data_IF_529971138423
#
_entry.id   IF_529971138423
#
_cell.length_a   1.000
_cell.length_b   1.000
_cell.length_c   1.000
_cell.angle_alpha   90.00
_cell.angle_beta   90.00
_cell.angle_gamma   90.00
#
_symmetry.space_group_name_H-M   'P 1'
#
loop_
_entity.id
_entity.type
_entity.pdbx_description
1 polymer ?
#
# COMPACT_ATOMS: atom_id res chain seq x y z
N UNK A 1 -27.73 -2.48 -9.41
CA UNK A 1 -26.90 -1.38 -9.39
C UNK A 1 -27.24 -0.36 -10.63
N UNK A 2 -27.89 0.72 -11.00
CA UNK A 2 -27.87 1.23 -12.60
C UNK A 2 -26.76 2.39 -12.52
N UNK A 3 -26.04 1.87 -13.80
CA UNK A 3 -24.92 2.61 -13.94
C UNK A 3 -25.59 4.38 -14.72
N UNK A 4 -24.78 5.86 -13.70
CA UNK A 4 -25.28 6.59 -14.16
C UNK A 4 -23.72 7.56 -14.45
N UNK A 5 -23.74 7.85 -15.57
CA UNK A 5 -23.31 8.55 -16.67
C UNK A 5 -23.62 9.85 -17.38
N UNK A 6 -22.86 10.88 -16.97
CA UNK A 6 -23.04 12.72 -16.93
C UNK A 6 -21.82 12.81 -17.65
N UNK A 7 -22.55 13.65 -18.91
CA UNK A 7 -21.52 14.43 -19.55
C UNK A 7 -21.52 15.80 -18.92
N UNK A 8 -20.83 16.63 -18.37
CA UNK A 8 -20.88 17.79 -18.06
C UNK A 8 -21.35 19.18 -18.79
N UNK A 9 -20.17 19.15 -20.41
CA UNK A 9 -20.60 19.29 -20.95
C UNK A 9 -21.59 19.38 -21.81
N UNK A 10 -22.68 18.90 -21.76
CA UNK A 10 -24.08 18.25 -21.96
C UNK A 10 -24.75 18.96 -21.14
N UNK A 11 -24.71 19.09 -19.82
CA UNK A 11 -25.45 19.63 -19.33
C UNK A 11 -25.46 21.47 -19.63
N UNK A 12 -24.22 21.91 -19.79
CA UNK A 12 -23.93 23.26 -19.61
C UNK A 12 -24.27 23.70 -21.58
N UNK A 13 -24.65 22.86 -22.61
CA UNK A 13 -25.36 22.54 -23.85
C UNK A 13 -26.71 22.91 -23.29
N UNK A 14 -27.63 21.83 -23.23
CA UNK A 14 -29.02 21.81 -22.66
C UNK A 14 -29.48 23.25 -22.07
N UNK A 15 -28.61 23.59 -21.07
CA UNK A 15 -29.00 25.21 -20.08
C UNK A 15 -28.87 26.42 -21.47
N UNK A 16 -27.86 26.16 -22.42
CA UNK A 16 -27.80 27.28 -23.24
C UNK A 16 -29.15 26.49 -24.42
N UNK A 17 -29.35 26.34 -24.42
CA UNK A 17 -30.68 25.69 -25.50
C UNK A 17 -31.94 25.89 -24.61
N UNK A 18 -31.99 25.66 -23.41
CA UNK A 18 -33.49 26.70 -22.28
C UNK A 18 -33.12 27.72 -22.71
N UNK A 19 -32.42 28.40 -22.12
CA UNK A 19 -32.08 29.80 -21.99
C UNK A 19 -32.53 30.53 -23.56
N UNK A 20 -32.34 29.84 -24.39
CA UNK A 20 -32.83 30.03 -26.08
C UNK A 20 -34.01 30.39 -25.93
N UNK A 21 -34.79 29.08 -25.66
CA UNK A 21 -35.93 28.78 -25.87
C UNK A 21 -36.80 29.57 -24.86
N UNK A 22 -36.37 29.73 -23.25
CA UNK A 22 -36.83 30.67 -22.42
C UNK A 22 -37.33 32.45 -22.87
N UNK A 23 -36.10 32.48 -23.76
CA UNK A 23 -36.10 34.10 -24.43
C UNK A 23 -37.58 34.01 -25.47
N UNK A 24 -37.10 33.19 -26.50
CA UNK A 24 -38.12 32.70 -27.36
C UNK A 24 -39.66 32.86 -27.04
N UNK A 25 -39.93 32.20 -25.98
CA UNK A 25 -41.47 32.24 -24.95
C UNK A 25 -41.28 33.62 -24.41
N UNK A 26 -40.00 34.15 -23.90
CA UNK A 26 -40.56 35.13 -23.54
C UNK A 26 -40.96 36.07 -24.39
N UNK A 27 -40.36 36.46 -25.44
CA UNK A 27 -41.23 37.58 -26.84
C UNK A 27 -42.17 37.03 -27.67
N UNK A 28 -42.77 36.27 -27.44
CA UNK A 28 -43.97 35.43 -28.00
C UNK A 28 -45.20 36.04 -26.75
N UNK A 29 -44.74 35.45 -25.38
CA UNK A 29 -46.32 36.00 -24.50
C UNK A 29 -46.10 37.61 -24.26
N UNK A 30 -45.02 38.69 -24.51
CA UNK A 30 -44.90 40.34 -24.76
C UNK A 30 -45.95 40.31 -26.15
N UNK A 31 -45.64 39.89 -26.39
CA UNK A 31 -46.30 39.94 -28.08
C UNK A 31 -47.81 39.89 -28.18
N UNK A 32 -47.96 38.81 -27.14
CA UNK A 32 -49.29 38.44 -27.16
C UNK A 32 -49.75 39.40 -25.93
N UNK A 33 -49.44 39.59 -24.87
CA UNK A 33 -49.95 40.41 -24.05
C UNK A 33 -51.35 41.82 -24.39
N UNK A 34 -50.67 42.87 -25.04
CA UNK A 34 -51.71 43.35 -25.71
C UNK A 34 -52.95 43.11 -25.94
N UNK A 35 -52.41 42.19 -27.24
CA UNK A 35 -53.85 41.87 -28.13
C UNK A 35 -54.78 40.81 -26.80
N UNK A 36 -54.37 40.20 -26.19
CA UNK A 36 -55.56 38.85 -25.43
C UNK A 36 -56.23 39.65 -24.09
N UNK A 37 -55.45 41.25 -23.84
CA UNK A 37 -55.89 41.48 -22.74
C UNK A 37 -56.74 42.92 -22.82
N UNK A 38 -56.81 43.48 -24.23
CA UNK A 38 -57.05 44.41 -24.07
C UNK A 38 -58.28 44.60 -25.22
N UNK A 39 -59.02 43.35 -25.72
CA UNK A 39 -60.09 43.17 -26.49
C UNK A 39 -61.04 43.90 -26.72
N UNK A 40 -61.44 44.34 -27.45
CA UNK A 40 -62.19 45.14 -27.94
C UNK A 40 -64.24 44.69 -27.54
N UNK A 41 -65.32 45.18 -27.78
CA UNK A 41 -66.20 44.94 -27.56
C UNK A 41 -67.00 44.48 -28.98
N UNK A 42 -67.32 43.00 -29.74
CA UNK A 42 -67.54 43.00 -30.91
C UNK A 42 -68.92 44.10 -31.19
N UNK A 43 -69.76 44.20 -30.67
CA UNK A 43 -70.87 45.31 -30.63
C UNK A 43 -71.33 46.34 -29.41
N UNK A 44 -72.07 46.94 -29.03
CA UNK A 44 -71.84 48.13 -28.15
C UNK A 44 -73.37 47.41 -26.96
N UNK A 45 -73.56 45.59 -27.38
CA UNK A 45 -74.31 45.17 -26.41
C UNK A 45 -73.81 44.84 -25.04
N UNK A 46 -74.59 44.09 -23.97
CA UNK A 46 -73.69 44.15 -22.70
C UNK A 46 -73.61 42.75 -22.84
N UNK A 47 -73.76 41.91 -23.76
CA UNK A 47 -73.01 40.60 -23.80
C UNK A 47 -71.71 40.10 -24.96
N UNK A 48 -71.88 41.32 -25.69
CA UNK A 48 -70.66 41.64 -26.08
C UNK A 48 -69.11 42.13 -25.42
N UNK A 49 -69.52 43.32 -24.98
CA UNK A 49 -68.99 44.14 -23.67
C UNK A 49 -68.60 42.78 -22.57
N UNK A 50 -69.47 42.01 -21.90
CA UNK A 50 -69.22 41.11 -20.89
C UNK A 50 -68.14 40.10 -21.73
N UNK A 51 -68.10 39.23 -22.89
CA UNK A 51 -67.41 38.60 -23.21
C UNK A 51 -65.69 38.79 -23.61
N UNK A 52 -65.90 39.99 -24.04
CA UNK A 52 -64.72 41.09 -24.51
C UNK A 52 -64.01 41.23 -22.97
N UNK A 53 -64.86 41.55 -21.85
CA UNK A 53 -63.74 41.69 -20.33
C UNK A 53 -63.76 39.95 -19.96
N UNK A 54 -64.18 38.93 -20.39
CA UNK A 54 -64.06 37.78 -19.37
C UNK A 54 -62.78 37.26 -20.43
N UNK A 55 -62.42 37.34 -21.43
CA UNK A 55 -61.42 37.07 -22.44
C UNK A 55 -60.38 37.95 -22.33
N UNK A 56 -59.99 39.15 -21.98
CA UNK A 56 -59.45 40.09 -21.16
C UNK A 56 -58.77 39.63 -19.90
N UNK A 57 -59.81 39.10 -18.84
CA UNK A 57 -59.59 38.38 -17.50
C UNK A 57 -58.47 37.02 -17.89
N UNK A 58 -59.14 36.36 -18.27
CA UNK A 58 -58.21 35.09 -18.76
C UNK A 58 -57.06 35.53 -19.29
N UNK A 59 -56.34 36.12 -20.10
CA UNK A 59 -55.37 36.82 -20.63
C UNK A 59 -54.55 37.58 -19.70
N UNK A 60 -55.16 38.50 -18.79
CA UNK A 60 -54.23 38.48 -17.34
C UNK A 60 -53.92 37.68 -16.33
N UNK A 61 -54.71 36.78 -16.33
CA UNK A 61 -54.29 35.43 -15.71
C UNK A 61 -53.09 34.86 -16.14
N UNK A 62 -53.26 34.47 -17.70
CA UNK A 62 -52.37 33.99 -18.18
C UNK A 62 -50.90 34.39 -18.59
N UNK A 63 -50.86 36.01 -18.15
CA UNK A 63 -50.03 36.67 -17.90
C UNK A 63 -49.00 36.35 -16.53
N UNK A 64 -50.10 36.33 -15.40
CA UNK A 64 -49.53 36.65 -14.11
C UNK A 64 -48.70 34.91 -14.06
N UNK A 65 -49.56 33.86 -14.58
CA UNK A 65 -48.91 32.46 -14.68
C UNK A 65 -47.53 32.28 -15.69
N UNK A 66 -47.21 32.94 -16.86
CA UNK A 66 -45.96 32.81 -17.54
C UNK A 66 -44.90 33.63 -17.03
N UNK A 67 -45.44 34.79 -15.95
CA UNK A 67 -44.17 35.27 -15.29
C UNK A 67 -43.60 34.28 -13.75
N UNK A 68 -44.35 33.36 -13.43
CA UNK A 68 -44.02 32.53 -12.37
C UNK A 68 -43.08 31.11 -13.03
N UNK A 69 -43.59 31.16 -14.35
CA UNK A 69 -43.19 29.96 -15.20
C UNK A 69 -41.78 30.64 -15.57
N UNK A 70 -41.25 31.70 -15.90
CA UNK A 70 -40.10 32.39 -15.88
C UNK A 70 -38.99 32.36 -14.68
N UNK A 71 -39.94 32.67 -14.01
CA UNK A 71 -39.23 32.55 -12.56
C UNK A 71 -38.49 31.25 -12.43
N UNK A 72 -39.57 30.29 -12.57
CA UNK A 72 -39.15 28.08 -12.46
C UNK A 72 -38.04 27.80 -13.31
N UNK A 73 -38.08 28.60 -14.56
CA UNK A 73 -37.23 28.41 -15.58
C UNK A 73 -35.66 28.73 -15.55
N UNK A 74 -35.59 29.78 -15.05
CA UNK A 74 -34.45 30.73 -14.18
C UNK A 74 -33.67 29.53 -13.04
N UNK A 75 -34.78 29.11 -12.54
CA UNK A 75 -34.19 28.47 -11.21
C UNK A 75 -33.86 27.07 -11.58
N UNK A 76 -34.64 26.31 -12.92
CA UNK A 76 -34.36 25.24 -13.41
C UNK A 76 -32.60 25.59 -14.16
N UNK A 77 -32.58 27.01 -14.35
CA UNK A 77 -31.09 27.10 -15.39
C UNK A 77 -30.20 26.47 -14.31
N UNK A 78 -30.26 27.54 -13.04
CA UNK A 78 -29.41 27.50 -12.46
C UNK A 78 -28.63 26.20 -11.31
N UNK A 79 -29.90 25.43 -11.39
CA UNK A 79 -29.75 23.89 -10.80
C UNK A 79 -28.83 23.23 -11.88
N UNK A 80 -29.16 23.68 -13.19
CA UNK A 80 -28.73 22.94 -14.49
C UNK A 80 -27.16 22.91 -13.92
N UNK A 81 -26.66 24.31 -14.03
CA UNK A 81 -24.94 24.75 -13.93
C UNK A 81 -24.49 24.54 -12.90
N UNK A 82 -24.85 24.21 -11.48
CA UNK A 82 -24.96 24.09 -10.04
C UNK A 82 -24.53 22.24 -10.04
N UNK A 83 -25.54 21.94 -11.03
CA UNK A 83 -25.26 20.23 -11.18
C UNK A 83 -24.24 20.21 -11.91
N UNK A 84 -23.79 20.89 -13.37
CA UNK A 84 -22.59 20.38 -14.17
C UNK A 84 -21.19 20.79 -13.48
N UNK A 85 -21.42 22.00 -12.34
CA UNK A 85 -20.25 22.08 -11.73
C UNK A 85 -19.62 21.24 -10.56
N UNK A 86 -21.04 20.65 -10.18
CA UNK A 86 -21.16 19.36 -8.87
C UNK A 86 -20.04 18.01 -9.97
N UNK A 87 -21.14 18.22 -10.69
CA UNK A 87 -20.11 16.56 -11.85
C UNK A 87 -18.67 16.71 -11.98
N UNK A 88 -18.38 18.05 -12.68
CA UNK A 88 -16.83 18.24 -12.84
C UNK A 88 -16.19 18.31 -11.50
N UNK A 89 -16.22 19.04 -10.37
CA UNK A 89 -15.76 18.45 -9.25
C UNK A 89 -15.79 17.17 -8.54
N UNK A 90 -16.84 16.49 -8.70
CA UNK A 90 -16.84 14.90 -8.35
C UNK A 90 -15.59 14.00 -9.36
N UNK A 91 -15.51 14.15 -10.38
CA UNK A 91 -14.71 14.14 -11.20
C UNK A 91 -13.21 14.19 -10.87
N UNK A 92 -12.84 15.51 -10.77
CA UNK A 92 -11.46 15.95 -10.23
C UNK A 92 -11.31 15.24 -8.84
N UNK A 93 -11.95 15.62 -8.10
CA UNK A 93 -11.89 14.47 -6.89
C UNK A 93 -11.45 13.34 -6.94
N UNK A 94 -12.13 12.04 -8.27
CA UNK A 94 -11.49 11.13 -7.94
C UNK A 94 -10.63 10.72 -8.86
N UNK A 95 -10.20 11.92 -9.57
CA UNK A 95 -9.20 11.49 -10.47
C UNK A 95 -7.92 12.04 -9.63
N UNK A 96 -7.98 12.87 -8.54
CA UNK A 96 -6.65 12.62 -7.67
C UNK A 96 -6.69 12.23 -6.73
N UNK A 97 -7.57 11.51 -6.05
CA UNK A 97 -7.96 10.35 -5.43
C UNK A 97 -6.92 8.74 -6.14
N UNK A 98 -7.23 8.71 -7.05
CA UNK A 98 -6.77 7.21 -8.25
C UNK A 98 -5.36 8.06 -8.11
N UNK A 99 -4.90 9.21 -8.85
CA UNK A 99 -3.29 9.36 -8.75
C UNK A 99 -2.69 9.21 -7.28
N UNK A 100 -3.25 9.96 -6.37
CA UNK A 100 -2.41 9.64 -5.07
C UNK A 100 -2.38 8.00 -4.59
N UNK A 101 -3.40 7.32 -5.08
CA UNK A 101 -3.18 5.73 -5.12
C UNK A 101 -2.26 4.66 -6.12
N UNK A 102 -1.93 5.63 -7.42
CA UNK A 102 -1.11 5.16 -8.36
C UNK A 102 0.20 5.69 -7.47
N UNK A 103 0.21 6.55 -7.24
CA UNK A 103 1.73 7.04 -6.22
C UNK A 103 2.42 6.22 -5.68
N UNK A 104 1.28 6.18 -4.45
CA UNK A 104 1.65 5.14 -3.43
C UNK A 104 1.57 3.41 -3.76
N UNK A 105 1.19 3.28 -4.40
CA UNK A 105 0.95 1.93 -5.58
C UNK A 105 2.71 1.82 -5.75
N UNK A 106 3.16 2.98 -6.66
CA UNK A 106 4.69 3.21 -7.34
C UNK A 106 5.46 3.35 -6.69
N UNK A 107 5.35 3.70 -5.17
CA UNK A 107 6.48 4.16 -3.81
C UNK A 107 6.38 2.27 -3.62
N UNK A 108 5.29 1.92 -3.32
CA UNK A 108 5.27 0.37 -2.21
C UNK A 108 6.51 -0.71 -3.65
N UNK A 109 5.98 -0.92 -5.52
CA UNK A 109 6.39 -1.28 -5.90
C UNK A 109 8.49 -0.96 -6.27
N UNK A 110 8.53 0.18 -6.13
CA UNK A 110 10.01 0.70 -6.29
C UNK A 110 10.35 0.33 -4.68
N UNK A 111 9.84 0.46 -3.76
CA UNK A 111 10.49 -0.20 -2.56
C UNK A 111 10.65 -1.51 -2.53
N UNK A 112 9.95 -2.44 -3.08
CA UNK A 112 10.00 -4.02 -3.66
C UNK A 112 11.12 -4.03 -4.16
N UNK A 113 11.17 -3.91 -5.64
CA UNK A 113 12.25 -3.31 -6.18
C UNK A 113 13.25 -3.24 -6.22
N UNK A 114 13.71 -1.86 -5.27
CA UNK A 114 14.58 -1.13 -5.09
C UNK A 114 15.69 -2.18 -4.14
N UNK A 115 15.21 -3.95 -3.59
CA UNK A 115 16.30 -4.65 -2.99
C UNK A 115 17.44 -5.53 -4.36
N UNK A 116 16.78 -4.99 -5.37
CA UNK A 116 17.53 -6.10 -6.58
C UNK A 116 18.07 -5.09 -7.39
N UNK A 117 19.52 -5.15 -7.48
CA UNK A 117 20.41 -4.65 -8.22
C UNK A 117 20.16 -5.17 -9.73
N UNK A 118 19.55 -4.85 -10.59
CA UNK A 118 19.01 -5.27 -11.81
C UNK A 118 20.02 -5.00 -13.06
N UNK A 119 20.90 -4.41 -12.60
CA UNK A 119 22.30 -4.10 -13.45
C UNK A 119 23.88 -5.46 -13.63
N UNK A 120 22.92 -5.94 -11.97
CA UNK A 120 23.73 -7.47 -12.20
C UNK A 120 23.16 -8.82 -12.00
N UNK A 121 23.72 -9.55 -12.49
CA UNK A 121 22.66 -11.20 -12.86
C UNK A 121 22.26 -11.76 -11.40
N UNK A 122 23.01 -11.17 -10.18
CA UNK A 122 23.24 -11.14 -8.95
C UNK A 122 21.22 -10.49 -8.37
N UNK A 123 21.04 -10.07 -9.04
CA UNK A 123 19.42 -9.00 -8.53
C UNK A 123 18.65 -9.54 -9.52
N UNK A 124 18.73 -10.01 -10.64
CA UNK A 124 17.93 -11.02 -10.99
C UNK A 124 18.11 -12.69 -10.56
N UNK A 125 18.97 -13.27 -10.19
CA UNK A 125 18.74 -14.34 -9.10
C UNK A 125 17.89 -13.94 -7.69
N UNK A 126 18.33 -13.25 -7.18
CA UNK A 126 17.64 -12.91 -5.87
C UNK A 126 15.73 -12.63 -6.31
N UNK A 127 15.67 -11.90 -6.92
CA UNK A 127 14.07 -11.81 -7.60
C UNK A 127 13.55 -13.06 -7.97
N UNK A 128 14.00 -13.85 -8.87
CA UNK A 128 13.75 -15.06 -9.06
C UNK A 128 13.56 -16.06 -7.95
N UNK A 129 14.40 -16.34 -6.99
CA UNK A 129 14.57 -17.14 -6.03
C UNK A 129 13.62 -16.64 -5.24
N UNK A 130 13.38 -15.40 -4.57
CA UNK A 130 12.53 -14.62 -3.55
C UNK A 130 10.96 -15.05 -4.06
N UNK A 131 10.64 -15.44 -5.01
CA UNK A 131 9.43 -15.34 -5.88
C UNK A 131 9.06 -16.52 -6.28
N UNK A 132 9.93 -17.26 -5.87
CA UNK A 132 9.89 -19.13 -6.51
C UNK A 132 9.96 -20.39 -5.27
N UNK A 133 11.27 -20.66 -5.32
CA UNK A 133 12.11 -21.36 -4.27
C UNK A 133 11.88 -21.00 -3.21
N UNK A 134 12.59 -19.55 -2.81
CA UNK A 134 12.92 -18.80 -1.76
C UNK A 134 11.52 -18.35 -0.96
N UNK A 135 10.26 -18.54 -1.80
CA UNK A 135 8.78 -17.50 -1.19
C UNK A 135 8.43 -18.16 0.17
N UNK A 136 8.73 -19.00 0.69
CA UNK A 136 8.04 -19.50 1.72
C UNK A 136 8.82 -18.71 2.90
N UNK A 137 9.93 -18.56 2.94
CA UNK A 137 10.98 -17.51 3.64
C UNK A 137 9.95 -15.84 3.29
N UNK A 138 10.23 -15.57 1.73
CA UNK A 138 10.01 -14.17 1.71
C UNK A 138 8.47 -13.88 2.39
N UNK A 139 7.44 -15.03 2.37
CA UNK A 139 6.06 -14.51 2.88
C UNK A 139 6.18 -14.86 4.21
N UNK A 140 7.14 -15.27 5.19
CA UNK A 140 7.70 -14.61 6.43
C UNK A 140 7.59 -13.48 6.28
N UNK A 141 8.75 -12.99 5.23
CA UNK A 141 9.57 -11.30 5.66
C UNK A 141 8.11 -10.47 5.38
N UNK A 142 6.94 -11.07 4.46
CA UNK A 142 6.25 -10.34 4.32
C UNK A 142 5.33 -9.65 5.79
N UNK A 143 5.23 -10.82 6.23
CA UNK A 143 4.61 -10.70 7.92
C UNK A 143 5.55 -9.88 9.20
N UNK A 144 6.62 -9.81 8.97
CA UNK A 144 7.49 -9.23 9.47
C UNK A 144 7.48 -7.43 9.03
N UNK A 145 7.25 -7.42 7.65
CA UNK A 145 7.22 -5.97 7.06
C UNK A 145 5.82 -5.33 7.72
N UNK A 146 4.71 -6.16 7.82
CA UNK A 146 3.13 -5.87 8.01
C UNK A 146 3.26 -5.28 9.02
N UNK A 147 3.93 -6.28 10.78
CA UNK A 147 3.63 -5.81 12.04
C UNK A 147 4.99 -5.24 12.41
N UNK A 148 5.88 -4.67 11.87
CA UNK A 148 6.59 -3.31 11.52
C UNK A 148 6.01 -2.53 10.92
N UNK A 149 5.14 -2.27 10.46
CA UNK A 149 4.08 -1.14 9.78
C UNK A 149 3.44 -0.51 11.32
N UNK A 150 3.32 -1.20 12.62
CA UNK A 150 2.58 -0.67 13.54
C UNK A 150 3.53 -0.47 14.35
N UNK A 151 4.69 -0.74 14.29
CA UNK A 151 6.06 -0.39 15.19
C UNK A 151 6.70 1.49 15.34
N UNK A 152 6.52 2.44 15.73
CA UNK A 152 6.75 3.48 15.56
C UNK A 152 7.82 3.83 14.58
N UNK A 153 9.36 3.12 15.69
CA UNK A 153 10.50 2.84 15.42
C UNK A 153 11.01 2.16 14.51
N UNK A 154 10.40 1.49 13.67
CA UNK A 154 10.84 0.43 12.87
C UNK A 154 11.95 0.65 12.16
N UNK A 155 12.17 1.85 11.31
CA UNK A 155 13.59 2.81 11.20
C UNK A 155 13.60 1.96 9.43
N UNK A 156 13.23 1.85 8.24
CA UNK A 156 13.26 1.64 7.61
C UNK A 156 14.33 2.42 6.41
N UNK A 157 15.67 1.49 6.22
CA UNK A 157 17.11 2.01 5.99
C UNK A 157 16.91 1.35 4.45
N UNK A 158 16.14 2.26 3.37
CA UNK A 158 16.68 2.24 1.34
C UNK A 158 17.99 2.10 1.35
N UNK A 159 18.88 2.78 2.07
CA UNK A 159 20.63 2.35 1.07
C UNK A 159 20.51 1.19 1.92
N UNK A 160 20.70 0.91 3.00
CA UNK A 160 21.74 -0.41 3.30
C UNK A 160 20.75 -1.24 2.72
N UNK A 161 19.11 -1.32 2.69
CA UNK A 161 18.12 -2.58 2.17
C UNK A 161 18.84 -2.47 0.43
N UNK A 162 19.12 -1.52 -0.18
CA UNK A 162 19.74 -1.86 -1.54
C UNK A 162 20.88 -2.48 -1.97
N UNK A 163 22.21 -1.38 -0.63
CA UNK A 163 23.36 -2.61 -0.80
C UNK A 163 23.28 -3.88 -0.40
N UNK A 164 22.25 -4.39 0.66
CA UNK A 164 22.25 -5.70 1.17
C UNK A 164 21.40 -6.74 0.77
N UNK A 165 20.56 -6.43 -0.18
CA UNK A 165 19.51 -6.68 -1.27
C UNK A 165 18.93 -7.31 -0.25
N UNK A 166 17.84 -6.81 0.22
CA UNK A 166 17.16 -7.15 1.55
C UNK A 166 16.54 -5.96 2.38
N UNK A 167 15.28 -6.37 2.56
CA UNK A 167 14.61 -4.86 3.03
C UNK A 167 14.94 -4.77 4.51
N UNK A 168 15.91 -3.78 4.70
CA UNK A 168 16.29 -4.05 6.32
C UNK A 168 15.54 -2.60 6.93
N UNK A 169 15.33 -3.35 8.19
CA UNK A 169 14.67 -2.68 9.45
C UNK A 169 15.90 -1.86 10.46
N UNK A 170 15.82 -0.66 11.09
CA UNK A 170 16.98 -0.51 12.12
C UNK A 170 16.38 -0.73 13.44
N UNK A 171 15.13 -0.94 13.70
CA UNK A 171 13.99 -1.18 14.37
C UNK A 171 12.85 -2.44 14.45
N UNK A 172 11.66 -2.43 15.33
CA UNK A 172 11.03 -3.11 15.00
C UNK A 172 11.13 -4.30 15.76
N UNK A 173 10.09 -5.55 14.90
CA UNK A 173 9.97 -6.22 16.13
C UNK A 173 11.10 -7.36 15.84
N UNK A 174 11.66 -7.94 16.94
CA UNK A 174 12.71 -8.82 17.49
C UNK A 174 12.60 -8.78 19.08
N UNK A 175 14.07 -9.76 19.33
CA UNK A 175 14.36 -9.71 20.81
C UNK A 175 15.98 -9.26 21.49
N UNK A 176 15.93 -8.22 22.19
CA UNK A 176 16.79 -7.74 23.07
C UNK A 176 17.95 -8.35 22.68
N UNK A 177 19.32 -7.82 22.06
CA UNK A 177 20.60 -8.16 21.64
C UNK A 177 20.75 -9.24 20.16
N UNK A 178 19.57 -9.29 19.60
CA UNK A 178 19.25 -9.94 18.09
C UNK A 178 18.99 -9.46 17.49
N UNK A 179 19.50 -9.59 16.03
CA UNK A 179 18.93 -8.93 14.78
C UNK A 179 18.49 -10.44 14.15
N UNK A 180 17.28 -10.09 13.72
CA UNK A 180 16.05 -11.37 12.95
C UNK A 180 16.22 -11.26 11.70
N UNK A 181 16.68 -11.92 10.68
CA UNK A 181 16.35 -12.29 9.16
C UNK A 181 15.71 -13.46 9.05
N UNK A 182 14.08 -12.91 8.27
CA UNK A 182 13.03 -13.72 7.65
C UNK A 182 12.80 -13.50 6.20
N UNK A 183 13.79 -14.88 5.63
CA UNK A 183 13.16 -14.42 4.15
C UNK A 183 14.67 -13.42 3.19
N UNK A 184 13.97 -12.42 2.95
CA UNK A 184 14.43 -11.11 2.32
C UNK A 184 14.17 -10.14 3.36
N UNK A 185 13.37 -9.85 4.06
CA UNK A 185 13.52 -9.31 5.37
C UNK A 185 14.46 -9.42 7.01
N UNK A 186 15.15 -8.22 6.83
CA UNK A 186 16.00 -8.04 8.06
C UNK A 186 15.34 -7.17 9.56
N UNK A 187 15.09 -7.35 10.20
CA UNK A 187 14.36 -6.36 11.72
C UNK A 187 15.13 -6.49 13.09
N UNK A 188 15.38 -5.56 13.80
CA UNK A 188 15.79 -5.13 14.70
C UNK A 188 17.21 -5.12 14.57
N UNK A 189 17.75 -4.64 13.37
CA UNK A 189 19.51 -4.22 12.97
C UNK A 189 19.71 -3.68 14.55
N UNK A 190 19.56 -2.67 15.14
CA UNK A 190 20.27 -1.57 15.66
C UNK A 190 20.92 -0.44 14.46
N UNK A 191 21.17 0.49 15.52
CA UNK A 191 21.72 1.60 14.68
C UNK A 191 23.40 1.65 15.72
N UNK A 192 23.80 0.72 16.30
CA UNK A 192 25.18 0.56 16.78
C UNK A 192 26.51 0.51 16.15
N UNK A 193 27.61 0.60 16.37
CA UNK A 193 28.63 0.48 15.43
C UNK A 193 28.85 -0.77 15.40
N UNK A 194 29.06 -1.16 13.99
CA UNK A 194 29.16 -2.66 13.77
C UNK A 194 27.65 -3.35 13.54
N UNK A 195 26.78 -2.29 13.21
CA UNK A 195 25.55 -3.14 12.45
C UNK A 195 25.05 -3.11 11.34
N UNK A 196 26.18 -2.40 10.46
CA UNK A 196 25.48 -2.44 8.96
C UNK A 196 27.06 -3.82 8.50
N UNK A 197 27.79 -4.07 9.38
CA UNK A 197 28.74 -5.24 9.50
C UNK A 197 28.32 -6.37 9.23
N UNK A 198 27.49 -6.77 10.48
CA UNK A 198 26.47 -7.65 11.26
C UNK A 198 25.27 -8.05 9.37
N UNK A 199 24.69 -6.68 9.26
CA UNK A 199 23.90 -7.04 8.15
C UNK A 199 24.68 -7.24 6.93
N UNK A 200 25.60 -6.96 6.33
CA UNK A 200 26.12 -7.64 5.32
C UNK A 200 27.10 -8.58 5.33
N UNK A 201 27.69 -8.99 6.51
CA UNK A 201 28.68 -9.98 6.58
C UNK A 201 27.92 -11.54 7.33
N UNK A 202 26.67 -10.95 7.71
CA UNK A 202 25.86 -11.87 8.69
C UNK A 202 24.34 -12.31 8.33
N UNK A 203 23.51 -11.35 8.54
CA UNK A 203 22.35 -11.16 7.92
C UNK A 203 21.80 -11.46 6.33
N UNK A 204 23.27 -11.28 5.65
CA UNK A 204 22.48 -11.42 4.41
C UNK A 204 23.20 -12.90 3.93
N UNK A 205 24.15 -13.47 4.78
CA UNK A 205 24.06 -15.29 4.57
C UNK A 205 22.73 -15.82 4.65
N UNK A 206 22.13 -15.01 5.88
CA UNK A 206 21.09 -16.15 6.07
C UNK A 206 19.95 -15.60 4.92
N UNK A 207 19.32 -14.12 4.46
CA UNK A 207 18.86 -13.83 3.03
C UNK A 207 19.08 -15.30 2.10
N UNK A 208 20.15 -15.07 1.49
CA UNK A 208 21.05 -15.75 0.35
C UNK A 208 20.62 -17.19 0.66
N UNK A 209 20.92 -17.78 1.95
CA UNK A 209 20.28 -19.23 2.76
C UNK A 209 18.99 -19.61 2.31
N UNK A 210 18.00 -18.39 2.59
CA UNK A 210 16.80 -18.63 2.05
C UNK A 210 16.49 -19.09 0.46
N UNK A 211 16.99 -17.95 -0.01
CA UNK A 211 16.92 -17.78 -1.08
C UNK A 211 17.12 -19.12 -2.13
N UNK A 212 18.74 -19.42 -1.35
CA UNK A 212 19.20 -21.02 -2.13
C UNK A 212 18.38 -22.19 -1.73
N UNK A 213 17.78 -22.59 -0.95
CA UNK A 213 18.01 -23.64 0.19
C UNK A 213 16.23 -23.38 0.41
N UNK A 214 15.69 -22.00 0.03
CA UNK A 214 14.57 -22.39 0.36
C UNK A 214 13.33 -23.11 1.60
N UNK A 215 12.57 -23.68 1.25
CA UNK A 215 11.89 -24.60 2.51
C UNK A 215 13.24 -25.43 3.34
N UNK A 216 13.91 -25.84 2.78
CA UNK A 216 15.29 -26.83 3.26
C UNK A 216 15.32 -25.63 4.91
N UNK A 217 15.80 -24.19 4.16
CA UNK A 217 16.76 -23.26 5.40
C UNK A 217 15.60 -23.60 6.55
N UNK A 218 14.37 -22.94 5.88
CA UNK A 218 13.16 -22.47 7.04
C UNK A 218 12.94 -23.64 7.75
N UNK A 219 12.92 -25.02 7.47
CA UNK A 219 12.20 -25.98 8.11
C UNK A 219 12.90 -26.70 8.98
N UNK A 220 14.52 -27.04 8.39
CA UNK A 220 15.57 -27.53 8.79
C UNK A 220 15.98 -27.18 10.25
N UNK A 221 15.99 -25.38 9.89
CA UNK A 221 16.81 -24.25 10.84
C UNK A 221 15.39 -24.63 12.31
N UNK A 222 14.09 -24.35 11.68
CA UNK A 222 13.01 -24.64 12.76
C UNK A 222 13.08 -25.57 13.62
N UNK A 223 13.27 -27.20 12.69
CA UNK A 223 13.41 -28.38 13.32
C UNK A 223 14.59 -28.25 14.46
N UNK A 224 15.93 -27.63 14.25
CA UNK A 224 17.39 -27.77 15.00
C UNK A 224 16.65 -26.59 16.04
N UNK A 225 15.98 -25.80 15.84
CA UNK A 225 15.86 -24.58 17.56
C UNK A 225 14.65 -25.14 18.07
N UNK A 226 14.01 -26.92 17.88
CA UNK A 226 13.12 -27.16 18.29
C UNK A 226 14.18 -28.56 19.20
N UNK A 227 15.10 -29.11 18.49
CA UNK A 227 15.89 -30.22 19.01
C UNK A 227 17.03 -29.63 19.96
N UNK A 228 17.57 -28.67 19.39
CA UNK A 228 18.39 -27.77 20.55
C UNK A 228 17.47 -27.62 21.62
N UNK A 229 16.39 -27.12 21.77
CA UNK A 229 16.04 -26.98 22.61
C UNK A 229 15.85 -28.47 24.14
N UNK A 230 15.49 -29.07 23.30
CA UNK A 230 15.47 -30.32 24.31
C UNK A 230 17.35 -31.10 24.50
N UNK A 231 18.19 -30.51 23.80
CA UNK A 231 19.13 -30.91 23.99
C UNK A 231 19.80 -30.22 25.41
N UNK A 232 19.93 -28.60 25.38
CA UNK A 232 20.65 -27.50 26.24
C UNK A 232 19.14 -27.76 27.16
N UNK A 233 18.03 -28.15 27.16
CA UNK A 233 16.80 -28.48 28.41
C UNK A 233 17.55 -29.54 29.23
N UNK A 234 17.51 -30.85 28.87
CA UNK A 234 18.24 -32.16 28.54
C UNK A 234 19.74 -31.91 29.61
N UNK A 235 20.61 -31.42 29.23
CA UNK A 235 22.33 -30.97 29.68
C UNK A 235 21.79 -29.88 30.95
N UNK A 236 20.96 -28.68 30.92
CA UNK A 236 20.32 -28.25 32.19
C UNK A 236 19.68 -29.14 33.34
N UNK A 237 19.33 -30.14 32.89
CA UNK A 237 18.58 -31.28 34.14
C UNK A 237 20.09 -32.24 34.82
N UNK A 238 21.06 -32.40 34.03
CA UNK A 238 22.01 -33.09 34.71
C UNK A 238 22.98 -31.82 35.39
N UNK A 239 23.03 -30.73 35.11
CA UNK A 239 23.96 -29.72 35.34
C UNK A 239 23.18 -28.58 35.90
N UNK A 240 22.18 -28.40 37.01
CA UNK A 240 20.54 -27.49 37.09
C UNK A 240 21.39 -26.09 37.55
N UNK A 241 22.87 -26.12 38.08
CA UNK A 241 23.75 -25.06 38.46
C UNK A 241 24.34 -24.31 37.33
N UNK A 242 23.86 -24.20 36.47
CA UNK A 242 24.13 -23.75 34.80
C UNK A 242 22.95 -23.12 34.63
N UNK A 243 23.47 -22.06 34.05
CA UNK A 243 21.81 -21.18 33.31
C UNK A 243 21.23 -21.52 32.12
N UNK A 244 19.85 -22.00 32.37
CA UNK A 244 19.04 -22.90 31.55
C UNK A 244 18.75 -22.02 30.20
N UNK A 245 18.91 -20.71 30.31
CA UNK A 245 18.53 -20.06 28.78
C UNK A 245 19.59 -20.13 27.91
N UNK A 246 20.59 -19.73 28.37
CA UNK A 246 22.15 -20.13 27.91
C UNK A 246 22.33 -21.48 27.23
N UNK A 247 22.15 -22.48 27.88
CA UNK A 247 22.21 -23.50 27.33
C UNK A 247 21.57 -23.90 25.87
N UNK A 248 20.25 -23.21 26.27
CA UNK A 248 19.11 -23.34 25.39
C UNK A 248 19.21 -22.64 23.92
N UNK A 249 19.52 -21.24 24.53
CA UNK A 249 20.49 -20.67 23.34
C UNK A 249 21.51 -21.10 22.28
N UNK A 250 22.35 -21.75 23.02
CA UNK A 250 23.22 -22.67 22.63
C UNK A 250 23.21 -23.25 21.45
N UNK A 251 22.49 -24.19 22.28
CA UNK A 251 22.25 -25.29 21.28
C UNK A 251 21.16 -25.38 20.55
N UNK A 252 20.15 -24.33 20.52
CA UNK A 252 19.01 -24.14 19.25
C UNK A 252 19.49 -22.80 18.57
N UNK A 253 20.30 -22.33 18.93
CA UNK A 253 20.51 -21.20 18.21
C UNK A 253 22.07 -21.25 17.45
N UNK A 254 23.17 -21.03 18.23
CA UNK A 254 24.72 -20.57 18.42
C UNK A 254 24.76 -21.65 17.50
N UNK A 255 24.88 -22.80 17.77
CA UNK A 255 25.34 -24.73 17.24
C UNK A 255 24.55 -24.60 15.93
N UNK A 256 23.11 -23.86 15.30
CA UNK A 256 22.28 -24.57 14.58
C UNK A 256 23.57 -23.80 13.30
N UNK A 257 23.67 -24.96 12.20
CA UNK A 257 24.79 -25.32 11.11
C UNK A 257 24.32 -23.96 10.35
N UNK A 258 23.13 -23.61 10.10
CA UNK A 258 23.32 -22.02 9.30
C UNK A 258 23.52 -21.19 10.06
N UNK A 259 23.77 -20.65 11.52
CA UNK A 259 24.13 -19.82 12.41
C UNK A 259 25.68 -20.28 12.15
N UNK A 260 26.01 -21.53 12.20
CA UNK A 260 27.40 -21.42 12.15
C UNK A 260 28.20 -21.13 11.32
N UNK A 261 27.91 -21.16 10.02
CA UNK A 261 27.87 -20.28 8.53
C UNK A 261 27.96 -19.43 8.39
N UNK A 262 27.07 -18.39 9.02
CA UNK A 262 26.76 -16.81 8.78
C UNK A 262 27.70 -16.42 10.33
N UNK A 263 28.32 -16.86 10.98
CA UNK A 263 28.86 -16.70 11.98
C UNK A 263 30.61 -16.62 11.58
N UNK A 264 30.46 -17.86 10.72
CA UNK A 264 31.99 -17.99 10.06
C UNK A 264 31.94 -17.03 8.86
N UNK A 265 31.50 -16.44 8.61
CA UNK A 265 31.00 -15.64 7.34
C UNK A 265 31.81 -13.99 7.81
N UNK A 266 31.16 -13.85 9.33
CA UNK A 266 31.65 -12.45 9.69
C UNK A 266 32.78 -12.57 10.83
N UNK A 267 33.44 -13.54 10.45
CA UNK A 267 34.66 -13.87 11.50
C UNK A 267 34.23 -13.73 12.90
N UNK A 268 32.63 -14.10 13.38
CA UNK A 268 32.50 -13.77 14.61
C UNK A 268 32.44 -15.32 15.63
N UNK A 269 32.99 -16.27 14.85
CA UNK A 269 33.05 -17.55 15.30
C UNK A 269 34.18 -17.80 16.43
N UNK A 270 33.70 -18.79 17.59
CA UNK A 270 32.64 -18.40 18.30
C UNK A 270 31.92 -17.87 19.00
N UNK A 271 30.71 -17.38 18.44
CA UNK A 271 30.05 -16.44 19.28
C UNK A 271 29.85 -15.90 20.83
N UNK A 272 30.23 -14.78 20.99
CA UNK A 272 30.71 -14.41 22.16
C UNK A 272 29.47 -14.54 23.71
N UNK A 273 28.03 -14.86 23.02
CA UNK A 273 26.88 -14.99 23.86
C UNK A 273 26.70 -17.02 24.17
N UNK A 274 27.54 -17.47 23.27
CA UNK A 274 27.51 -19.18 23.66
C UNK A 274 28.27 -19.36 25.20
N UNK A 275 27.25 -21.04 25.55
CA UNK A 275 27.49 -21.04 26.49
C UNK A 275 29.06 -22.16 26.20
N UNK A 276 30.39 -21.85 26.99
CA UNK A 276 31.11 -23.46 25.97
C UNK A 276 30.93 -24.90 26.68
N UNK A 277 30.01 -25.01 27.85
CA UNK A 277 29.57 -26.09 27.97
C UNK A 277 28.91 -27.32 27.15
N UNK A 278 28.33 -26.84 25.97
CA UNK A 278 27.44 -27.18 24.93
C UNK A 278 27.78 -26.59 23.34
N UNK A 279 28.55 -25.36 23.26
CA UNK A 279 29.33 -25.02 22.16
C UNK A 279 29.64 -25.81 21.19
N UNK A 280 30.07 -26.07 20.32
CA UNK A 280 30.45 -27.04 19.33
C UNK A 280 32.15 -26.75 19.41
N UNK A 281 33.23 -27.51 19.55
CA UNK A 281 34.42 -27.24 19.64
C UNK A 281 35.23 -26.76 18.72
N UNK A 282 35.76 -25.72 18.62
CA UNK A 282 36.78 -25.27 17.59
C UNK A 282 37.39 -25.97 17.43
N UNK A 283 37.68 -27.53 17.02
CA UNK A 283 38.50 -28.79 16.46
C UNK A 283 37.50 -29.32 15.62
N UNK A 284 36.30 -29.36 15.65
CA UNK A 284 35.31 -28.96 14.44
C UNK A 284 35.59 -28.07 13.59
N UNK A 285 36.94 -28.19 12.53
CA UNK A 285 36.91 -27.47 11.94
C UNK A 285 35.70 -26.60 10.92
N UNK A 286 35.21 -25.46 10.93
CA UNK A 286 33.85 -25.41 10.13
C UNK A 286 34.15 -26.14 8.77
N UNK A 287 35.42 -26.12 8.01
CA UNK A 287 36.28 -26.55 7.03
C UNK A 287 36.14 -28.40 6.78
N UNK A 288 35.79 -28.95 7.68
CA UNK A 288 35.55 -30.54 7.87
C UNK A 288 34.13 -30.81 7.62
N UNK A 289 32.53 -29.84 8.49
CA UNK A 289 31.58 -30.10 8.10
C UNK A 289 30.86 -29.51 6.70
N UNK A 290 31.86 -28.64 6.48
CA UNK A 290 31.63 -28.37 4.52
C UNK A 290 32.95 -27.60 4.61
N UNK A 291 33.42 -27.53 3.85
CA UNK A 291 34.85 -28.01 2.72
C UNK A 291 35.41 -26.48 2.94
N UNK A 292 35.90 -25.34 3.63
CA UNK A 292 36.13 -24.25 3.34
C UNK A 292 37.70 -24.52 2.39
N UNK A 293 36.85 -24.31 0.56
CA UNK A 293 37.83 -23.49 -0.06
C UNK A 293 36.36 -22.74 -0.89
N UNK A 294 35.77 -23.07 -0.89
CA UNK A 294 34.27 -22.46 -1.67
C UNK A 294 33.01 -21.96 -0.31
N UNK A 295 32.99 -20.81 0.06
CA UNK A 295 31.60 -20.39 0.27
C UNK A 295 31.23 -20.45 -1.04
N UNK A 296 29.70 -21.32 -1.06
CA UNK A 296 29.11 -21.30 -2.53
C UNK A 296 27.80 -20.27 -2.51
N UNK A 297 27.99 -19.33 -1.44
CA UNK A 297 26.71 -18.13 -1.62
C UNK A 297 28.45 -17.06 -1.51
N UNK A 298 29.61 -17.32 -1.74
CA UNK A 298 30.70 -15.86 -1.80
C UNK A 298 30.49 -15.31 -3.35
N UNK A 299 29.84 -16.45 -4.25
CA UNK A 299 29.37 -15.46 -5.71
C UNK A 299 28.24 -14.60 -5.44
N UNK A 300 27.32 -14.89 -4.47
CA UNK A 300 26.13 -14.10 -3.97
C UNK A 300 25.74 -12.50 -3.65
N UNK A 301 27.11 -13.07 -2.60
CA UNK A 301 27.24 -11.89 -1.36
C UNK A 301 28.77 -10.67 -2.03
#
# INVERSE_FOLDING_TARGET
MSLLVVVPDGLTSAAMDLEDIGSSVTAAHLAAAVPTTGLAAAAADEVSEAMAALFAGYGQEFQALIVRAGAFHQGFLQALDSAAGAYVAAEEASALLLDAAINDMNLLVQRELGIYNFGDWRGWAALALDYTWGFPGTALGYGVRLINSFYPDAGYDPALSALAGSHVYRGGIGLPGFTTTLGNVTTHLGTRPGAEDIMLNHESVHVWQNRLFGPLFTTSYAGWMAGGFFVGTGYWLLHPNQDWFSLVETAAYYDNPWEVWAYANDNNWPPPGANPALLWPAWTDPVLLWPARANPIAPFL
#
